data_IF_428303954413
#
_entry.id   IF_428303954413
#
_cell.length_a   1.000
_cell.length_b   1.000
_cell.length_c   1.000
_cell.angle_alpha   90.00
_cell.angle_beta   90.00
_cell.angle_gamma   90.00
#
_symmetry.space_group_name_H-M   'P 1'
#
loop_
_entity.id
_entity.type
_entity.pdbx_description
1 polymer ?
#
# COMPACT_ATOMS: atom_id res chain seq x y z
N UNK A 1 -11.98 -20.28 -15.72
CA UNK A 1 -10.55 -21.34 -15.58
C UNK A 1 -10.83 -21.76 -14.19
N UNK A 2 -10.86 -22.93 -14.56
CA UNK A 2 -10.44 -23.86 -13.47
C UNK A 2 -8.85 -24.04 -12.72
N UNK A 3 -8.61 -23.91 -11.79
CA UNK A 3 -7.45 -24.08 -11.66
C UNK A 3 -6.40 -25.39 -11.88
N UNK A 4 -5.20 -25.51 -12.54
CA UNK A 4 -4.79 -27.11 -12.76
C UNK A 4 -4.26 -27.59 -11.77
N UNK A 5 -4.59 -28.69 -10.77
CA UNK A 5 -3.35 -29.26 -9.65
C UNK A 5 -3.48 -30.82 -9.76
N UNK A 6 -2.36 -31.44 -9.46
CA UNK A 6 -1.35 -32.45 -9.36
C UNK A 6 -2.22 -33.32 -8.82
N UNK A 7 -2.87 -32.96 -7.72
CA UNK A 7 -3.51 -33.71 -6.69
C UNK A 7 -4.65 -32.72 -6.34
N UNK A 8 -5.74 -33.90 -6.16
CA UNK A 8 -7.22 -33.34 -5.68
C UNK A 8 -7.51 -34.90 -4.76
N UNK A 9 -7.92 -34.45 -3.66
CA UNK A 9 -8.89 -34.36 -2.29
C UNK A 9 -9.77 -35.64 -2.97
N UNK A 10 -10.07 -36.24 -1.89
CA UNK A 10 -11.19 -36.93 -2.93
C UNK A 10 -12.93 -36.52 -2.33
N UNK A 11 -13.45 -36.26 -3.57
CA UNK A 11 -15.12 -35.31 -3.06
C UNK A 11 -14.60 -34.05 -3.19
N UNK A 12 -13.58 -33.35 -3.61
CA UNK A 12 -13.46 -31.95 -3.44
C UNK A 12 -13.30 -31.25 -5.19
N UNK A 13 -14.67 -30.10 -5.18
CA UNK A 13 -14.59 -29.52 -6.55
C UNK A 13 -14.25 -28.26 -5.83
N UNK A 14 -13.75 -27.22 -7.11
CA UNK A 14 -13.77 -26.12 -6.52
C UNK A 14 -15.08 -24.94 -6.66
N UNK A 15 -15.02 -24.03 -6.20
CA UNK A 15 -16.29 -23.52 -6.03
C UNK A 15 -15.97 -22.18 -7.60
N UNK A 16 -16.99 -21.99 -8.32
CA UNK A 16 -16.95 -20.96 -9.09
C UNK A 16 -16.24 -19.24 -8.52
N UNK A 17 -15.65 -18.88 -9.20
CA UNK A 17 -15.12 -17.50 -9.10
C UNK A 17 -16.07 -16.71 -8.72
N UNK A 18 -16.63 -15.92 -8.09
CA UNK A 18 -17.57 -14.58 -7.79
C UNK A 18 -17.37 -13.48 -8.02
N UNK A 19 -18.17 -12.53 -9.24
CA UNK A 19 -17.70 -11.27 -9.29
C UNK A 19 -18.40 -10.79 -8.39
N UNK A 20 -17.98 -9.68 -7.83
CA UNK A 20 -18.71 -8.99 -6.70
C UNK A 20 -18.19 -7.58 -7.26
N UNK A 21 -19.61 -6.94 -7.24
CA UNK A 21 -19.79 -5.08 -7.40
C UNK A 21 -20.61 -4.91 -6.60
N UNK A 22 -19.90 -4.32 -5.66
CA UNK A 22 -20.64 -3.91 -4.39
C UNK A 22 -21.28 -2.51 -4.87
N UNK A 23 -21.98 -1.80 -4.87
CA UNK A 23 -23.28 -0.52 -4.75
C UNK A 23 -22.62 -0.02 -6.01
N UNK A 24 -22.31 -0.21 -7.35
CA UNK A 24 -21.52 0.54 -8.07
C UNK A 24 -20.20 1.11 -7.99
N UNK A 25 -19.35 0.54 -7.17
CA UNK A 25 -17.87 0.99 -7.34
C UNK A 25 -17.71 -0.81 -7.35
N UNK A 26 -15.63 -0.11 -7.53
CA UNK A 26 -15.23 -1.68 -8.30
C UNK A 26 -15.33 -2.52 -8.12
N UNK A 27 -15.37 -3.24 -9.52
CA UNK A 27 -15.28 -4.87 -9.02
C UNK A 27 -14.44 -5.90 -8.47
N UNK A 28 -14.73 -6.71 -8.21
CA UNK A 28 -13.72 -7.60 -7.31
C UNK A 28 -14.16 -9.13 -8.26
N UNK A 29 -13.21 -9.93 -8.29
CA UNK A 29 -13.26 -11.17 -8.66
C UNK A 29 -12.52 -11.89 -7.13
N UNK A 30 -13.55 -12.70 -6.69
CA UNK A 30 -13.00 -13.46 -5.55
C UNK A 30 -13.05 -15.04 -5.86
N UNK A 31 -11.90 -15.31 -5.70
CA UNK A 31 -11.08 -16.30 -6.13
C UNK A 31 -10.75 -17.36 -4.94
N UNK A 32 -11.73 -18.60 -4.39
CA UNK A 32 -11.74 -18.96 -3.51
C UNK A 32 -10.92 -20.33 -3.35
N UNK A 33 -10.58 -20.49 -4.38
CA UNK A 33 -9.59 -21.64 -4.59
C UNK A 33 -8.58 -22.58 -3.62
N UNK A 34 -7.79 -20.86 -3.95
CA UNK A 34 -6.57 -21.77 -2.83
C UNK A 34 -6.62 -21.85 -0.85
N UNK A 35 -8.16 -21.47 -0.54
CA UNK A 35 -8.65 -21.45 0.43
C UNK A 35 -9.02 -22.70 0.55
N UNK A 36 -10.16 -23.13 -0.49
CA UNK A 36 -11.02 -24.58 -0.27
C UNK A 36 -10.07 -25.66 -0.67
N UNK A 37 -8.94 -25.64 -1.78
CA UNK A 37 -7.87 -26.66 -1.50
C UNK A 37 -7.27 -27.04 -0.36
N UNK A 38 -6.41 -25.78 0.07
CA UNK A 38 -5.43 -25.93 1.83
C UNK A 38 -6.59 -27.01 2.59
N UNK A 39 -8.52 -26.01 2.50
CA UNK A 39 -8.92 -26.82 3.28
C UNK A 39 -9.49 -28.35 3.31
N UNK A 40 -9.82 -28.10 2.05
CA UNK A 40 -10.03 -30.16 1.51
C UNK A 40 -8.55 -30.92 1.89
N UNK A 41 -7.61 -30.18 1.58
CA UNK A 41 -6.69 -31.39 1.69
C UNK A 41 -5.94 -31.77 3.37
N UNK A 42 -6.20 -30.64 4.00
CA UNK A 42 -6.22 -31.05 5.74
C UNK A 42 -7.53 -31.80 6.38
N UNK A 43 -8.45 -31.72 5.70
CA UNK A 43 -10.04 -32.91 6.21
C UNK A 43 -9.59 -33.84 5.41
N UNK A 44 -8.62 -34.06 4.48
CA UNK A 44 -8.68 -35.67 3.95
C UNK A 44 -7.77 -36.27 4.47
N UNK A 45 -5.99 -35.29 4.87
CA UNK A 45 -5.00 -35.54 5.72
C UNK A 45 -4.99 -36.13 6.80
N UNK A 46 -5.98 -35.66 7.73
CA UNK A 46 -6.54 -35.96 9.20
C UNK A 46 -6.80 -37.48 9.67
N UNK A 47 -7.71 -37.98 8.55
CA UNK A 47 -7.97 -39.20 8.97
C UNK A 47 -7.36 -40.35 7.92
N UNK A 48 -6.46 -40.06 7.13
CA UNK A 48 -5.52 -40.77 6.72
C UNK A 48 -4.85 -41.08 7.14
N UNK A 49 -4.12 -40.27 7.89
CA UNK A 49 -2.92 -40.02 9.45
C UNK A 49 -3.47 -40.60 10.15
N UNK A 50 -4.62 -40.45 10.52
CA UNK A 50 -4.65 -41.16 11.63
C UNK A 50 -5.00 -42.75 11.59
N UNK A 51 -5.32 -43.07 10.34
CA UNK A 51 -5.77 -44.69 10.23
C UNK A 51 -4.19 -45.24 9.93
N UNK A 52 -3.10 -44.43 9.58
CA UNK A 52 -1.77 -44.99 9.12
C UNK A 52 -1.19 -45.11 10.54
N UNK A 53 -1.42 -44.22 11.45
CA UNK A 53 -0.90 -44.24 12.73
C UNK A 53 -1.16 -45.91 13.59
N UNK A 54 -2.77 -45.70 13.45
CA UNK A 54 -3.08 -47.13 13.87
C UNK A 54 -2.97 -48.55 13.43
N UNK A 55 -2.60 -48.25 12.15
CA UNK A 55 -1.95 -48.84 11.23
C UNK A 55 -0.70 -49.89 11.91
N UNK A 56 0.81 -48.50 12.30
CA UNK A 56 2.14 -48.67 12.49
C UNK A 56 1.61 -48.83 14.05
N UNK A 57 0.41 -48.51 14.57
CA UNK A 57 0.55 -48.94 15.97
C UNK A 57 0.55 -50.49 16.27
N UNK A 58 -0.60 -51.25 15.45
CA UNK A 58 -0.97 -52.30 15.60
C UNK A 58 0.20 -53.62 15.32
N UNK A 59 1.12 -53.48 13.99
CA UNK A 59 2.08 -53.75 13.51
C UNK A 59 3.40 -54.16 14.70
N UNK A 60 3.55 -52.30 15.60
CA UNK A 60 4.59 -52.59 16.16
C UNK A 60 3.97 -53.46 17.36
N UNK A 61 2.97 -53.01 18.11
CA UNK A 61 2.25 -54.25 19.43
C UNK A 61 2.29 -55.43 18.68
N UNK A 62 2.13 -56.14 17.77
CA UNK A 62 2.49 -57.50 17.37
C UNK A 62 4.16 -58.08 17.31
N UNK A 63 4.89 -57.10 16.67
CA UNK A 63 6.15 -56.81 16.97
C UNK A 63 6.43 -57.16 17.87
N UNK A 64 6.23 -56.14 19.27
CA UNK A 64 6.35 -56.17 20.62
C UNK A 64 6.05 -57.72 21.11
N UNK A 65 4.65 -58.10 20.90
CA UNK A 65 4.24 -59.26 21.58
C UNK A 65 5.04 -60.55 21.36
N UNK A 66 5.65 -60.67 19.97
CA UNK A 66 6.14 -61.87 19.43
C UNK A 66 8.15 -61.74 19.47
N UNK A 67 8.22 -60.47 20.06
CA UNK A 67 10.03 -60.67 20.22
C UNK A 67 10.55 -61.13 21.14
N UNK A 68 9.98 -62.28 21.99
CA UNK A 68 11.09 -62.96 23.10
C UNK A 68 11.78 -62.38 23.78
N UNK A 69 11.88 -61.05 24.00
CA UNK A 69 12.94 -60.26 25.15
C UNK A 69 14.04 -59.82 24.28
N UNK A 70 14.42 -59.75 23.01
CA UNK A 70 15.21 -58.87 22.44
C UNK A 70 15.44 -57.78 21.63
N UNK A 71 16.10 -57.26 20.59
CA UNK A 71 16.37 -55.76 20.34
C UNK A 71 14.60 -55.21 19.42
N UNK A 72 14.08 -56.30 19.17
CA UNK A 72 12.79 -55.80 18.27
C UNK A 72 11.73 -55.29 19.56
N UNK A 73 12.15 -55.09 20.36
CA UNK A 73 11.01 -54.67 21.65
C UNK A 73 11.65 -52.96 21.20
N UNK A 74 12.91 -52.53 21.23
CA UNK A 74 13.19 -51.71 20.73
C UNK A 74 12.56 -50.82 19.73
N UNK A 75 12.66 -51.64 18.47
CA UNK A 75 12.28 -51.12 17.36
C UNK A 75 11.07 -51.18 17.26
N UNK A 76 9.90 -51.96 18.14
CA UNK A 76 8.84 -51.97 18.44
C UNK A 76 7.93 -50.26 19.12
N UNK A 77 9.09 -50.42 20.19
CA UNK A 77 8.64 -48.99 21.02
C UNK A 77 9.12 -47.35 20.14
N UNK A 78 10.08 -47.77 19.08
CA UNK A 78 10.28 -46.66 18.05
C UNK A 78 9.34 -46.16 17.68
N UNK A 79 8.54 -47.25 16.98
CA UNK A 79 7.74 -47.40 16.04
C UNK A 79 6.34 -46.67 16.32
N UNK A 80 5.70 -47.39 17.64
CA UNK A 80 5.06 -46.53 18.35
C UNK A 80 4.93 -44.59 18.76
N UNK A 81 6.63 -44.83 19.65
CA UNK A 81 6.70 -42.87 19.64
C UNK A 81 6.74 -42.39 18.27
N UNK A 82 7.50 -42.82 17.28
CA UNK A 82 6.69 -41.98 16.05
C UNK A 82 5.94 -41.88 15.06
N UNK A 83 4.76 -43.13 15.43
CA UNK A 83 3.16 -42.93 15.17
C UNK A 83 2.86 -41.96 16.19
N UNK A 84 2.74 -41.45 17.32
CA UNK A 84 2.34 -40.81 17.76
C UNK A 84 3.00 -39.29 17.97
N UNK A 85 4.05 -39.24 17.54
CA UNK A 85 4.71 -37.81 17.19
C UNK A 85 4.23 -37.16 16.24
N UNK A 86 3.79 -38.28 15.06
CA UNK A 86 3.65 -38.09 13.92
C UNK A 86 2.43 -37.93 14.25
N UNK A 87 1.61 -38.20 14.52
CA UNK A 87 -0.31 -37.84 15.02
C UNK A 87 -0.14 -36.40 15.68
N UNK A 88 0.24 -37.03 16.55
CA UNK A 88 0.56 -35.25 17.64
C UNK A 88 1.13 -33.67 16.74
N UNK A 89 1.78 -34.19 15.79
CA UNK A 89 2.54 -33.12 15.28
C UNK A 89 1.30 -32.98 14.20
N UNK A 90 0.74 -33.87 13.50
CA UNK A 90 -0.59 -33.31 12.60
C UNK A 90 -1.56 -32.81 13.54
N UNK A 91 -1.96 -32.87 14.32
CA UNK A 91 -3.28 -32.72 15.43
C UNK A 91 -3.24 -30.94 16.20
N UNK A 92 -1.85 -31.04 16.21
CA UNK A 92 -0.93 -30.06 16.89
C UNK A 92 -0.91 -28.60 15.89
N UNK A 93 -0.34 -28.85 14.68
CA UNK A 93 0.04 -27.77 13.73
C UNK A 93 -1.19 -26.58 13.38
N UNK A 94 -2.53 -27.47 13.65
CA UNK A 94 -4.04 -26.82 13.45
C UNK A 94 -4.15 -25.62 15.17
N UNK A 95 -4.00 -26.15 16.27
CA UNK A 95 -4.22 -25.89 17.33
C UNK A 95 -3.22 -24.97 17.27
N UNK A 96 -1.83 -24.83 17.13
CA UNK A 96 -1.11 -24.02 17.29
C UNK A 96 -1.18 -22.39 16.58
N UNK A 97 -1.49 -22.99 15.32
CA UNK A 97 -1.79 -21.79 14.36
C UNK A 97 -3.46 -21.31 15.01
N UNK A 98 -3.86 -21.91 15.59
CA UNK A 98 -4.94 -21.39 15.99
C UNK A 98 -5.00 -20.18 17.41
N UNK A 99 -3.77 -21.22 18.29
CA UNK A 99 -3.71 -20.20 19.66
C UNK A 99 -2.76 -19.16 19.39
N UNK A 100 -1.85 -19.20 18.58
CA UNK A 100 -1.16 -17.91 18.46
C UNK A 100 -2.22 -16.65 17.54
N UNK A 101 -2.85 -17.12 16.09
CA UNK A 101 -3.40 -16.76 15.75
C UNK A 101 -4.44 -17.15 14.91
N UNK A 102 -6.22 -16.88 15.29
CA UNK A 102 -6.81 -17.47 14.56
C UNK A 102 -7.26 -16.93 13.13
N UNK A 103 -6.79 -16.03 12.61
CA UNK A 103 -6.75 -15.60 11.21
C UNK A 103 -5.94 -16.46 10.30
N UNK A 104 -4.82 -16.94 10.86
CA UNK A 104 -3.93 -17.94 10.37
C UNK A 104 -4.88 -19.20 9.78
N UNK A 105 -5.73 -19.71 10.30
CA UNK A 105 -6.75 -21.01 9.81
C UNK A 105 -7.92 -20.81 9.14
N UNK A 106 -8.41 -19.14 8.96
CA UNK A 106 -9.94 -18.61 8.09
C UNK A 106 -8.91 -18.19 7.12
N UNK A 107 -8.91 -18.85 6.39
CA UNK A 107 -8.53 -18.74 4.68
C UNK A 107 -9.25 -17.80 3.85
N UNK A 108 -9.27 -16.53 4.08
CA UNK A 108 -10.14 -15.39 2.82
C UNK A 108 -10.13 -16.14 1.62
N UNK A 109 -11.12 -16.19 0.48
CA UNK A 109 -11.06 -15.54 -0.53
C UNK A 109 -10.26 -14.70 -1.51
N UNK A 110 -9.25 -15.13 -2.09
CA UNK A 110 -8.36 -14.29 -2.55
C UNK A 110 -8.89 -13.07 -3.52
N UNK A 111 -9.06 -11.70 -2.92
CA UNK A 111 -9.96 -10.66 -3.97
C UNK A 111 -9.05 -10.24 -4.79
N UNK A 112 -9.46 -10.02 -5.84
CA UNK A 112 -8.42 -9.01 -7.77
C UNK A 112 -9.45 -8.24 -7.82
N UNK A 113 -8.58 -7.14 -7.83
CA UNK A 113 -9.64 -5.77 -8.00
C UNK A 113 -9.40 -6.03 -9.87
N UNK A 114 -10.84 -6.09 -10.43
CA UNK A 114 -10.90 -6.08 -12.09
C UNK A 114 -10.49 -4.71 -12.70
N UNK A 115 -9.53 -4.27 -13.38
CA UNK A 115 -9.06 -3.30 -13.82
C UNK A 115 -10.10 -3.08 -15.18
N UNK A 116 -11.05 -1.66 -14.57
CA UNK A 116 -11.83 -1.50 -16.01
C UNK A 116 -11.08 -1.53 -17.68
N UNK A 117 -11.39 -1.91 -18.23
CA UNK A 117 -10.77 -2.00 -19.80
C UNK A 117 -10.83 -0.11 -19.96
N UNK A 118 -10.00 0.47 -20.19
CA UNK A 118 -10.04 1.66 -20.90
C UNK A 118 -10.67 1.76 -22.40
N UNK A 119 -11.75 1.94 -22.52
CA UNK A 119 -12.20 2.49 -23.84
C UNK A 119 -11.30 3.40 -24.60
N UNK A 120 -10.85 3.51 -24.75
CA UNK A 120 -10.06 4.52 -25.93
C UNK A 120 -10.60 5.01 -26.73
N UNK A 121 -12.04 6.02 -26.72
CA UNK A 121 -12.44 6.39 -27.63
C UNK A 121 -11.39 7.79 -28.28
N UNK A 122 -11.46 7.65 -29.33
CA UNK A 122 -10.57 8.64 -29.83
C UNK A 122 -11.28 9.94 -30.48
N UNK A 123 -12.50 10.29 -29.83
CA UNK A 123 -13.45 11.35 -30.19
C UNK A 123 -13.54 12.65 -29.05
N UNK A 124 -13.19 13.25 -29.35
CA UNK A 124 -12.91 14.74 -28.57
C UNK A 124 -13.78 15.41 -27.43
N UNK A 125 -13.68 15.84 -26.90
CA UNK A 125 -14.23 17.14 -25.77
C UNK A 125 -13.87 16.45 -23.96
N UNK A 126 -12.99 17.77 -23.81
CA UNK A 126 -12.73 17.29 -22.04
C UNK A 126 -14.19 17.82 -21.25
N UNK A 127 -13.86 16.99 -20.35
CA UNK A 127 -13.49 17.37 -18.78
C UNK A 127 -12.42 16.84 -18.63
N UNK A 128 -11.80 17.44 -17.44
CA UNK A 128 -10.82 17.65 -16.59
C UNK A 128 -10.50 16.47 -15.58
N UNK A 129 -9.85 14.89 -16.39
CA UNK A 129 -9.51 13.87 -15.87
C UNK A 129 -8.76 14.41 -14.54
N UNK A 130 -9.50 13.68 -13.33
CA UNK A 130 -8.67 13.66 -12.10
C UNK A 130 -7.92 12.21 -12.12
N UNK A 131 -6.85 12.65 -12.40
CA UNK A 131 -5.63 11.50 -12.61
C UNK A 131 -5.90 11.09 -10.71
N UNK A 132 -6.62 10.46 -10.74
CA UNK A 132 -7.07 9.52 -8.80
C UNK A 132 -7.50 8.18 -8.88
N UNK A 133 -7.67 7.51 -9.91
CA UNK A 133 -8.05 6.06 -9.73
C UNK A 133 -7.12 4.97 -10.60
N UNK A 134 -5.89 5.62 -11.13
CA UNK A 134 -5.37 4.70 -11.49
C UNK A 134 -4.05 4.66 -10.29
N UNK A 135 -3.37 3.29 -10.12
CA UNK A 135 -2.06 3.03 -9.58
C UNK A 135 -1.34 4.27 -10.33
N UNK A 136 -1.36 5.15 -10.13
CA UNK A 136 0.00 6.21 -10.95
C UNK A 136 0.85 5.52 -10.74
N UNK A 137 1.61 5.19 -12.00
CA UNK A 137 3.16 4.99 -12.90
C UNK A 137 3.61 5.90 -11.56
N UNK A 138 4.47 5.75 -10.59
CA UNK A 138 5.76 6.09 -9.75
C UNK A 138 6.62 6.39 -11.03
N UNK A 139 7.10 7.67 -12.25
CA UNK A 139 7.75 7.19 -13.41
C UNK A 139 9.27 7.81 -12.58
N UNK A 140 10.10 7.23 -12.55
CA UNK A 140 11.50 7.90 -12.05
C UNK A 140 12.02 9.09 -12.67
N UNK A 141 11.73 9.78 -11.93
CA UNK A 141 12.35 11.17 -12.81
C UNK A 141 13.83 11.22 -12.17
N UNK A 142 14.17 10.94 -13.64
CA UNK A 142 15.74 10.80 -14.18
C UNK A 142 16.19 12.06 -14.13
N UNK A 143 17.57 12.57 -13.76
CA UNK A 143 18.06 13.65 -13.79
C UNK A 143 18.97 13.76 -12.82
N UNK A 144 20.28 14.91 -13.34
CA UNK A 144 21.29 14.99 -12.73
C UNK A 144 21.31 16.12 -10.66
N UNK A 145 19.65 16.56 -11.20
CA UNK A 145 19.91 17.37 -9.63
C UNK A 145 18.07 17.46 -9.53
N UNK A 146 17.57 16.52 -9.28
CA UNK A 146 16.26 15.99 -8.88
C UNK A 146 16.26 14.84 -8.00
N UNK A 147 15.34 14.80 -6.81
CA UNK A 147 15.24 13.66 -6.00
C UNK A 147 14.01 13.48 -5.71
N UNK A 148 13.39 12.13 -5.75
CA UNK A 148 11.88 11.49 -5.28
C UNK A 148 11.45 11.29 -4.63
N UNK A 149 11.48 11.04 -2.62
CA UNK A 149 11.47 10.72 -1.62
C UNK A 149 9.99 9.60 -1.55
N UNK A 150 9.73 8.82 -2.29
CA UNK A 150 7.96 8.10 -2.02
C UNK A 150 7.12 9.00 -2.15
N UNK A 151 7.29 9.22 -2.99
CA UNK A 151 6.24 10.22 -3.78
C UNK A 151 5.95 9.96 -5.11
N UNK A 152 4.78 9.66 -5.50
CA UNK A 152 3.90 9.81 -6.84
C UNK A 152 4.10 10.75 -7.62
N UNK A 153 4.46 10.70 -8.92
CA UNK A 153 4.69 12.13 -9.88
C UNK A 153 3.77 11.80 -10.75
N UNK A 154 2.78 12.72 -11.51
CA UNK A 154 2.20 12.29 -12.84
C UNK A 154 2.95 13.02 -13.52
N UNK A 155 2.99 12.52 -15.30
CA UNK A 155 4.04 12.74 -16.12
C UNK A 155 3.93 13.60 -16.31
N UNK A 156 2.67 14.50 -16.28
CA UNK A 156 2.68 15.68 -16.52
C UNK A 156 3.52 17.29 -16.01
N UNK A 157 4.11 16.46 -14.78
CA UNK A 157 4.93 17.13 -13.81
C UNK A 157 6.17 16.77 -14.36
N UNK A 158 6.41 16.16 -14.81
CA UNK A 158 8.28 15.86 -15.26
C UNK A 158 8.66 16.86 -15.81
N UNK A 159 8.56 17.30 -17.16
CA UNK A 159 8.69 18.36 -17.65
C UNK A 159 9.40 19.56 -17.18
N UNK A 160 7.97 19.89 -16.17
CA UNK A 160 8.07 21.00 -15.44
C UNK A 160 9.04 21.00 -14.07
N UNK A 161 9.26 19.97 -13.11
CA UNK A 161 9.98 19.01 -12.61
C UNK A 161 11.70 19.37 -12.38
N UNK A 162 11.94 18.93 -14.21
CA UNK A 162 13.13 18.82 -14.36
C UNK A 162 13.81 20.35 -15.21
N UNK A 163 13.23 21.13 -15.76
CA UNK A 163 13.37 22.40 -15.78
C UNK A 163 13.69 23.01 -14.58
N UNK A 164 12.77 23.10 -13.36
CA UNK A 164 13.03 23.46 -12.03
C UNK A 164 15.17 22.74 -11.51
N UNK A 165 14.51 21.65 -11.55
CA UNK A 165 15.79 21.22 -11.35
C UNK A 165 17.07 21.47 -11.97
N UNK A 166 17.37 21.86 -13.17
CA UNK A 166 18.16 22.41 -14.08
C UNK A 166 18.31 23.58 -13.67
N UNK A 167 17.80 24.41 -13.68
CA UNK A 167 18.06 25.69 -13.33
C UNK A 167 18.64 25.65 -11.80
N UNK A 168 17.92 25.18 -11.21
CA UNK A 168 18.83 24.62 -9.55
C UNK A 168 20.45 24.14 -9.49
N UNK A 169 20.74 23.72 -10.41
CA UNK A 169 21.97 22.64 -11.08
C UNK A 169 23.63 24.03 -10.71
N UNK A 170 23.34 25.26 -11.13
CA UNK A 170 24.52 25.75 -11.46
C UNK A 170 24.48 26.28 -9.67
N UNK A 171 23.49 26.16 -8.91
CA UNK A 171 23.51 26.79 -6.98
C UNK A 171 23.97 25.82 -6.88
N UNK A 172 24.37 24.11 -7.04
CA UNK A 172 23.98 22.90 -6.03
C UNK A 172 23.15 22.77 -5.44
N UNK A 173 21.84 22.98 -5.81
CA UNK A 173 20.78 22.75 -5.18
C UNK A 173 19.92 21.70 -5.50
N UNK A 174 20.12 20.78 -5.03
CA UNK A 174 19.04 19.38 -5.53
C UNK A 174 17.37 19.92 -5.29
N UNK A 175 16.85 19.60 -5.88
CA UNK A 175 15.27 19.65 -6.14
C UNK A 175 15.29 18.37 -5.28
N UNK A 176 14.26 18.65 -4.11
CA UNK A 176 13.97 17.19 -3.27
C UNK A 176 12.12 17.22 -3.23
N UNK A 177 11.67 16.65 -3.78
CA UNK A 177 10.28 16.17 -4.13
C UNK A 177 9.88 15.13 -2.86
N UNK A 178 9.29 15.43 -1.83
CA UNK A 178 8.95 14.37 -0.99
C UNK A 178 7.46 14.37 -0.75
N UNK A 179 6.69 14.60 -1.28
CA UNK A 179 4.81 14.84 -1.75
C UNK A 179 4.66 14.89 -3.00
N UNK A 180 3.64 14.21 -3.23
CA UNK A 180 2.94 14.33 -4.95
C UNK A 180 1.99 13.76 -5.25
N UNK A 181 1.13 12.99 -5.64
CA UNK A 181 0.11 12.41 -6.13
C UNK A 181 -0.36 11.51 -4.92
N UNK A 182 -1.23 12.19 -4.24
CA UNK A 182 -2.04 11.02 -3.54
C UNK A 182 -3.58 10.51 -4.11
N UNK A 183 -3.73 9.37 -3.69
CA UNK A 183 -5.10 8.39 -4.04
C UNK A 183 -6.15 9.24 -3.40
N UNK A 184 -7.46 8.95 -3.44
CA UNK A 184 -8.34 9.46 -2.88
C UNK A 184 -8.99 8.82 -1.30
N UNK A 185 -8.70 7.61 -1.17
CA UNK A 185 -8.26 6.49 -0.05
C UNK A 185 -6.85 7.22 1.26
N UNK A 186 -5.84 7.39 0.45
CA UNK A 186 -4.81 7.85 1.32
C UNK A 186 -5.24 9.50 1.94
N UNK A 187 -6.06 10.43 1.37
CA UNK A 187 -6.46 11.74 1.47
C UNK A 187 -7.70 11.25 2.70
N UNK A 188 -8.51 10.03 2.49
CA UNK A 188 -9.43 10.05 3.80
C UNK A 188 -8.66 9.47 4.62
N UNK A 189 -7.71 8.56 4.57
CA UNK A 189 -6.86 8.00 5.70
C UNK A 189 -5.94 9.11 6.61
N UNK A 190 -5.33 10.58 6.21
CA UNK A 190 -5.23 11.60 6.04
C UNK A 190 -5.82 12.14 7.57
N UNK A 191 -7.21 12.46 7.02
CA UNK A 191 -7.68 13.46 7.66
C UNK A 191 -8.59 12.25 8.80
N UNK A 192 -8.87 10.86 8.56
CA UNK A 192 -9.08 10.41 10.18
C UNK A 192 -8.23 10.30 10.68
N UNK A 193 -6.60 10.41 10.34
CA UNK A 193 -5.32 10.19 11.15
C UNK A 193 -5.13 11.31 11.95
N UNK A 194 -5.21 12.37 11.72
CA UNK A 194 -5.06 14.13 11.55
C UNK A 194 -5.84 14.68 12.27
N UNK A 195 -7.52 14.72 12.02
CA UNK A 195 -8.67 15.59 12.40
C UNK A 195 -9.29 14.47 13.77
N UNK A 196 -10.23 15.22 14.38
CA UNK A 196 -10.87 14.62 15.59
C UNK A 196 -12.39 14.73 14.35
N UNK A 197 -12.40 15.54 13.73
CA UNK A 197 -13.72 16.14 13.21
C UNK A 197 -13.69 16.40 11.71
N UNK A 198 -13.53 14.61 10.79
CA UNK A 198 -13.20 14.93 9.24
C UNK A 198 -14.17 15.83 8.74
N UNK A 199 -15.29 16.91 9.14
CA UNK A 199 -15.78 18.07 8.32
C UNK A 199 -15.32 19.22 8.94
N UNK A 200 -14.43 19.20 9.87
CA UNK A 200 -13.79 20.57 10.92
C UNK A 200 -12.38 20.86 10.38
N UNK A 201 -11.91 21.32 9.26
CA UNK A 201 -10.69 21.51 9.63
C UNK A 201 -9.71 22.05 10.66
N UNK A 202 -10.49 22.46 11.68
CA UNK A 202 -9.75 23.38 13.14
C UNK A 202 -9.66 22.50 13.98
N UNK A 203 -10.44 20.89 13.99
CA UNK A 203 -10.19 19.96 14.75
C UNK A 203 -8.79 18.53 14.37
N UNK A 204 -8.30 19.53 13.12
CA UNK A 204 -6.95 18.85 12.70
C UNK A 204 -5.72 19.45 13.13
N UNK A 205 -4.87 17.87 13.94
CA UNK A 205 -3.24 18.71 14.58
C UNK A 205 -2.39 19.14 13.48
N UNK A 206 -2.28 18.96 12.35
CA UNK A 206 -1.74 19.50 11.19
C UNK A 206 -2.93 20.32 10.23
N UNK A 207 -2.21 21.33 9.62
CA UNK A 207 -3.25 21.54 7.84
C UNK A 207 -3.46 20.81 6.70
N UNK A 208 -4.72 19.66 6.81
CA UNK A 208 -5.17 18.48 5.67
C UNK A 208 -6.44 19.47 4.69
N UNK A 209 -6.02 19.21 3.85
CA UNK A 209 -7.14 19.03 2.79
C UNK A 209 -8.60 18.52 3.00
N UNK A 210 -9.88 18.73 2.98
CA UNK A 210 -10.69 18.20 3.67
C UNK A 210 -11.85 17.76 2.59
N UNK A 211 -11.63 17.64 1.33
CA UNK A 211 -11.90 17.45 0.08
C UNK A 211 -13.75 18.12 0.02
N UNK A 212 -13.52 19.29 0.17
CA UNK A 212 -15.21 20.12 0.77
C UNK A 212 -15.84 20.05 -0.57
N UNK A 213 -15.42 19.73 -1.55
CA UNK A 213 -16.29 19.68 -2.97
C UNK A 213 -15.60 18.59 -4.01
N UNK A 214 -15.17 17.77 -3.61
CA UNK A 214 -15.02 16.48 -3.97
C UNK A 214 -13.27 16.28 -3.99
N UNK A 215 -13.23 15.32 -4.60
CA UNK A 215 -11.32 14.96 -5.14
C UNK A 215 -10.77 15.74 -5.95
N UNK A 216 -11.29 16.94 -6.92
CA UNK A 216 -10.66 17.73 -7.38
C UNK A 216 -10.58 18.90 -6.68
N UNK A 217 -10.90 18.95 -5.56
CA UNK A 217 -10.93 20.26 -4.44
C UNK A 217 -10.21 20.35 -3.27
N UNK A 218 -9.14 19.04 -3.45
CA UNK A 218 -7.24 18.82 -2.91
C UNK A 218 -6.46 18.95 -4.03
N UNK A 219 -4.84 19.61 -4.01
CA UNK A 219 -4.52 19.44 -5.01
C UNK A 219 -3.48 18.50 -5.37
N UNK A 220 -3.16 17.70 -4.59
CA UNK A 220 -2.61 16.26 -4.38
C UNK A 220 -3.49 14.96 -5.00
N UNK A 221 -4.64 15.43 -4.61
CA UNK A 221 -5.76 14.04 -5.38
C UNK A 221 -5.96 14.29 -7.14
N UNK A 222 -5.38 15.57 -7.49
CA UNK A 222 -5.43 16.12 -9.29
C UNK A 222 -4.02 15.76 -9.83
N UNK A 223 -3.19 15.00 -8.88
CA UNK A 223 -1.46 14.75 -9.76
C UNK A 223 -1.04 16.23 -10.19
N UNK A 224 -1.43 17.53 -10.23
CA UNK A 224 -0.64 18.88 -10.34
C UNK A 224 -0.32 19.24 -8.90
N UNK A 225 -0.20 18.52 -7.75
CA UNK A 225 0.26 19.21 -6.53
C UNK A 225 1.64 18.42 -6.02
N UNK A 226 2.92 19.19 -5.64
CA UNK A 226 3.85 18.75 -5.32
C UNK A 226 4.64 19.59 -3.80
N UNK A 227 4.83 18.97 -2.96
CA UNK A 227 5.26 19.45 -1.76
C UNK A 227 6.93 19.03 -1.86
N UNK A 228 7.80 20.13 -1.96
CA UNK A 228 9.34 20.13 -2.60
C UNK A 228 10.26 20.82 -1.57
N UNK A 229 11.46 20.32 -1.22
CA UNK A 229 12.59 21.09 -0.54
C UNK A 229 13.45 21.27 -1.33
N UNK A 230 14.30 22.47 -1.06
CA UNK A 230 16.42 22.61 -1.45
C UNK A 230 16.91 21.60 -0.72
N UNK A 231 18.03 21.46 -1.43
CA UNK A 231 18.84 20.56 -0.53
C UNK A 231 19.98 20.49 -0.89
N UNK A 232 20.91 21.27 -0.45
CA UNK A 232 22.47 21.59 -0.58
C UNK A 232 23.38 21.29 0.36
N UNK A 233 24.90 20.83 0.47
CA UNK A 233 25.71 20.43 0.99
C UNK A 233 25.69 19.42 1.85
N UNK A 234 24.71 18.32 1.19
CA UNK A 234 23.81 17.30 2.11
C UNK A 234 23.10 17.68 3.23
N UNK A 235 22.64 18.25 2.90
CA UNK A 235 21.61 19.22 4.01
C UNK A 235 20.32 19.41 3.65
N UNK A 236 19.12 18.76 4.18
CA UNK A 236 17.82 19.93 3.63
C UNK A 236 18.12 21.55 4.03
N UNK A 237 17.38 22.46 3.28
CA UNK A 237 17.48 23.94 3.33
C UNK A 237 17.16 24.59 4.28
N UNK A 238 15.96 23.81 4.67
CA UNK A 238 14.54 24.22 5.81
C UNK A 238 14.17 22.90 6.39
N UNK A 239 13.68 23.01 7.24
CA UNK A 239 12.49 21.69 8.30
C UNK A 239 11.19 22.46 8.02
N UNK A 240 10.62 21.51 7.54
CA UNK A 240 9.23 22.09 7.95
C UNK A 240 8.64 23.28 8.83
N UNK A 241 9.06 22.43 10.68
CA UNK A 241 9.18 22.85 12.15
C UNK A 241 9.46 24.16 11.84
N UNK A 242 10.47 24.45 11.19
CA UNK A 242 11.35 26.12 11.37
C UNK A 242 10.97 26.69 10.25
N UNK A 243 9.54 26.47 9.53
CA UNK A 243 9.42 27.49 8.31
C UNK A 243 7.99 28.09 8.88
N UNK A 244 7.29 27.56 9.68
CA UNK A 244 5.73 28.07 10.14
C UNK A 244 6.43 28.81 11.40
N UNK A 245 6.17 30.14 11.28
CA UNK A 245 6.03 31.11 12.28
C UNK A 245 4.35 31.43 13.07
N UNK A 246 3.89 31.70 13.77
CA UNK A 246 3.00 31.91 14.56
C UNK A 246 1.83 30.81 15.15
N UNK A 247 0.71 31.05 15.44
CA UNK A 247 0.12 29.87 16.36
C UNK A 247 -1.05 29.68 15.14
N UNK A 248 -1.39 28.43 14.85
CA UNK A 248 -2.28 27.53 14.30
C UNK A 248 -3.61 28.10 14.10
N UNK A 249 -3.75 29.20 15.12
CA UNK A 249 -5.17 29.49 15.26
C UNK A 249 -5.25 31.07 13.92
N UNK A 250 -4.18 31.32 13.37
CA UNK A 250 -4.02 31.95 12.03
C UNK A 250 -4.65 31.67 10.91
N UNK A 251 -5.31 31.71 10.26
CA UNK A 251 -5.41 30.92 8.88
C UNK A 251 -4.74 31.11 7.68
N UNK A 252 -3.62 31.73 7.85
CA UNK A 252 -1.82 31.85 7.12
C UNK A 252 -0.84 31.90 8.20
N UNK A 253 -0.48 31.12 8.73
CA UNK A 253 0.72 31.14 9.23
C UNK A 253 1.78 31.88 8.61
N UNK A 254 2.77 32.64 8.94
CA UNK A 254 3.72 33.35 8.06
C UNK A 254 4.80 32.00 7.58
N UNK A 255 5.31 31.77 6.50
CA UNK A 255 5.68 31.02 6.09
C UNK A 255 7.21 31.84 5.51
N UNK A 256 7.41 32.89 5.63
CA UNK A 256 8.53 33.62 5.83
C UNK A 256 10.26 33.07 5.74
N UNK A 257 10.58 32.68 6.83
CA UNK A 257 11.72 31.82 7.00
C UNK A 257 12.27 30.89 6.41
N UNK A 258 10.92 30.16 5.66
CA UNK A 258 11.18 29.64 4.43
C UNK A 258 11.46 30.28 3.17
N UNK A 259 10.75 30.83 2.83
CA UNK A 259 10.78 32.15 1.96
C UNK A 259 11.70 33.03 1.65
N UNK A 260 12.54 33.00 2.71
CA UNK A 260 14.03 34.29 3.19
C UNK A 260 14.95 33.35 3.07
N UNK A 261 15.03 32.23 3.12
CA UNK A 261 16.22 31.19 3.25
C UNK A 261 16.53 30.75 1.76
N UNK A 262 18.18 31.60 1.63
CA UNK A 262 18.50 31.74 0.26
C UNK A 262 17.78 30.15 -0.63
N UNK A 263 18.32 28.92 -0.25
CA UNK A 263 18.87 27.68 -0.71
C UNK A 263 16.90 27.48 -0.94
N UNK A 264 16.04 27.53 0.17
CA UNK A 264 14.77 27.04 -0.02
C UNK A 264 13.86 28.40 -1.29
N UNK A 265 14.51 29.39 -0.86
CA UNK A 265 13.75 30.40 -1.94
C UNK A 265 14.40 30.60 -3.22
N UNK A 266 15.11 30.08 -3.85
CA UNK A 266 15.80 29.42 -5.23
C UNK A 266 15.23 28.51 -5.46
N UNK A 267 14.69 27.24 -4.64
CA UNK A 267 13.29 26.51 -5.19
C UNK A 267 12.56 27.20 -5.49
N UNK A 268 11.94 27.77 -4.77
CA UNK A 268 10.53 28.35 -5.01
C UNK A 268 10.42 29.19 -6.24
N UNK A 269 11.57 29.91 -5.87
CA UNK A 269 11.97 30.63 -7.80
C UNK A 269 12.10 29.86 -9.16
N UNK A 270 12.96 28.45 -8.80
CA UNK A 270 13.12 27.76 -9.75
C UNK A 270 11.30 27.30 -10.51
N UNK A 271 11.06 26.41 -8.83
CA UNK A 271 8.94 26.05 -9.45
C UNK A 271 8.60 27.03 -10.55
N UNK A 272 8.58 28.26 -9.66
CA UNK A 272 7.93 29.68 -10.34
C UNK A 272 8.36 29.55 -11.68
N UNK A 273 9.40 30.11 -11.99
CA UNK A 273 9.68 29.71 -13.60
C UNK A 273 9.60 28.53 -14.41
N UNK A 274 9.32 27.20 -13.48
CA UNK A 274 8.82 26.33 -14.40
C UNK A 274 7.32 26.33 -14.70
N UNK A 275 6.92 27.16 -14.23
CA UNK A 275 5.12 27.65 -14.40
C UNK A 275 4.56 27.17 -13.09
N UNK A 276 5.07 26.50 -11.99
CA UNK A 276 4.06 26.26 -10.54
C UNK A 276 3.75 27.61 -10.28
N UNK A 277 2.78 27.46 -8.98
CA UNK A 277 2.30 28.34 -8.31
C UNK A 277 2.68 28.15 -6.89
N UNK A 278 3.41 29.11 -6.00
CA UNK A 278 3.69 28.29 -4.96
C UNK A 278 2.62 28.95 -3.51
N UNK A 279 2.10 28.11 -2.95
CA UNK A 279 0.95 28.38 -2.04
C UNK A 279 1.24 29.23 -0.90
N UNK A 280 0.79 30.37 -0.79
CA UNK A 280 1.63 31.27 0.78
C UNK A 280 1.55 30.88 2.37
N UNK A 281 0.43 29.67 2.54
CA UNK A 281 0.37 28.66 4.00
C UNK A 281 1.47 28.04 3.97
N UNK A 282 2.16 27.61 3.30
CA UNK A 282 3.26 26.68 2.88
C UNK A 282 3.97 26.63 1.84
N UNK A 283 4.98 27.01 2.39
CA UNK A 283 6.13 27.96 1.28
C UNK A 283 6.82 26.08 0.42
N UNK A 284 6.72 25.17 0.54
CA UNK A 284 7.19 23.96 0.39
C UNK A 284 6.01 23.25 -0.77
N UNK A 285 4.75 23.88 -0.76
CA UNK A 285 3.53 23.31 -1.38
C UNK A 285 3.23 23.74 -2.80
N UNK A 286 3.78 23.16 -3.86
CA UNK A 286 3.51 23.72 -5.05
C UNK A 286 2.62 23.24 -6.27
N UNK A 287 1.66 24.22 -7.10
CA UNK A 287 0.57 23.73 -7.81
C UNK A 287 1.18 24.05 -9.04
N UNK A 288 0.41 22.95 -10.10
CA UNK A 288 1.21 23.18 -11.59
C UNK A 288 -0.28 23.68 -11.97
N UNK A 289 -0.52 24.78 -12.95
CA UNK A 289 -1.32 25.83 -13.00
C UNK A 289 -3.22 24.69 -13.77
N UNK A 290 -4.24 24.79 -13.07
CA UNK A 290 -5.62 24.41 -13.48
C UNK A 290 -6.32 25.20 -13.04
N UNK A 291 -7.70 24.97 -13.59
CA UNK A 291 -8.68 25.64 -12.87
C UNK A 291 -9.25 25.22 -11.51
N UNK A 292 -9.51 25.92 -10.10
CA UNK A 292 -9.67 25.33 -9.35
C UNK A 292 -8.79 25.61 -8.07
N UNK A 293 -7.04 25.89 -8.59
CA UNK A 293 -6.41 25.49 -7.81
C UNK A 293 -6.43 26.48 -6.35
N UNK A 294 -5.70 26.24 -5.41
CA UNK A 294 -5.51 27.03 -4.05
C UNK A 294 -5.24 28.58 -4.32
N UNK A 295 -5.63 29.43 -3.73
CA UNK A 295 -5.30 30.99 -3.65
C UNK A 295 -5.30 31.48 -2.43
N UNK A 296 -4.30 32.42 -1.76
CA UNK A 296 -3.39 32.85 -3.10
C UNK A 296 -2.10 32.14 -3.01
N UNK A 297 -2.24 32.34 -4.83
CA UNK A 297 -0.61 31.75 -5.45
C UNK A 297 0.49 33.13 -5.63
N UNK A 298 1.35 32.75 -5.19
CA UNK A 298 2.83 33.69 -5.49
C UNK A 298 3.40 32.78 -6.71
#
# INVERSE_FOLDING_TARGET
MEPKIHFTPPEFSFSKAKVETPDGRETYVSLPWLAEYIGAFYRWLIPVGAILAVVIIMAAGLLWATSGGGGQIKTAQHWIQNAILGLLLLLSSYVLLQIINPELVRLPALRVQVATPIQISDDAEEPESVIGTEPGVSVPITGDNIRVRGARIDSGLLEPLQKAAKELAPQGIILSVTSGLRSLEDQKRQIAAKCKDPKDPKSCSVPVCMLKNGPSSCPHTTGRAVDAWGWKDGKQCRLQKECVTGSRAIQSPSTEPCRNDPCQAAVIKAMQNAGFCSWLGEAWHFEYPKPGMSQPCV
#
